data_IF_482478013180
#
_entry.id   IF_482478013180
#
_cell.length_a   1.000
_cell.length_b   1.000
_cell.length_c   1.000
_cell.angle_alpha   90.00
_cell.angle_beta   90.00
_cell.angle_gamma   90.00
#
_symmetry.space_group_name_H-M   'P 1'
#
loop_
_entity.id
_entity.type
_entity.pdbx_description
1 polymer ?
#
# COMPACT_ATOMS: atom_id res chain seq x y z
N UNK A 1 -66.36 -23.80 -7.49
CA UNK A 1 -65.08 -23.28 -8.43
C UNK A 1 -64.47 -22.10 -7.65
N UNK A 2 -63.58 -22.60 -6.61
CA UNK A 2 -62.54 -21.30 -5.98
C UNK A 2 -60.95 -21.34 -6.74
N UNK A 3 -61.46 -20.08 -7.58
CA UNK A 3 -59.61 -19.83 -7.84
C UNK A 3 -59.12 -19.29 -6.73
N UNK A 4 -58.05 -20.23 -6.66
CA UNK A 4 -56.60 -19.90 -5.61
C UNK A 4 -55.71 -18.84 -6.48
N UNK A 5 -55.69 -17.62 -6.28
CA UNK A 5 -54.70 -16.78 -6.94
C UNK A 5 -53.32 -16.52 -5.96
N UNK A 6 -52.57 -17.41 -6.21
CA UNK A 6 -51.22 -17.30 -5.58
C UNK A 6 -50.26 -16.18 -5.97
N UNK A 7 -50.12 -15.65 -4.78
CA UNK A 7 -49.35 -14.53 -4.73
C UNK A 7 -48.18 -14.54 -4.76
N UNK A 8 -47.11 -14.49 -5.89
CA UNK A 8 -45.87 -14.51 -5.52
C UNK A 8 -45.05 -13.52 -5.10
N UNK A 9 -44.82 -13.14 -3.76
CA UNK A 9 -44.30 -12.56 -3.25
C UNK A 9 -42.55 -12.41 -3.97
N UNK A 10 -42.53 -11.43 -4.74
CA UNK A 10 -40.88 -11.05 -4.78
C UNK A 10 -40.02 -10.27 -4.21
N UNK A 11 -39.13 -11.25 -3.08
CA UNK A 11 -38.05 -10.56 -2.56
C UNK A 11 -37.23 -10.30 -3.16
N UNK A 12 -37.02 -9.27 -3.59
CA UNK A 12 -36.36 -8.25 -3.67
C UNK A 12 -35.20 -7.79 -2.63
N UNK A 13 -33.82 -9.19 -2.98
CA UNK A 13 -32.98 -9.05 -2.15
C UNK A 13 -31.98 -8.02 -2.28
N UNK A 14 -32.34 -6.50 -1.94
CA UNK A 14 -31.17 -6.11 -2.39
C UNK A 14 -29.37 -6.18 -1.83
N UNK A 15 -28.81 -6.26 -2.66
CA UNK A 15 -27.63 -6.29 -2.23
C UNK A 15 -27.05 -4.78 -2.11
N UNK A 16 -26.70 -5.10 -1.28
CA UNK A 16 -25.70 -4.01 -0.46
C UNK A 16 -24.52 -4.33 -1.12
N UNK A 17 -24.32 -3.73 -2.53
CA UNK A 17 -23.18 -3.63 -3.34
C UNK A 17 -22.02 -2.78 -2.03
N UNK A 18 -21.58 -3.26 -1.27
CA UNK A 18 -20.08 -2.81 -0.56
C UNK A 18 -19.22 -2.33 -1.48
N UNK A 19 -19.22 -1.26 -1.49
CA UNK A 19 -18.50 -0.36 -2.70
C UNK A 19 -16.98 -0.80 -2.41
N UNK A 20 -16.51 -1.40 -3.56
CA UNK A 20 -15.33 -2.38 -3.85
C UNK A 20 -14.35 -1.20 -3.52
N UNK A 21 -12.98 -1.04 -3.50
CA UNK A 21 -12.36 0.05 -3.08
C UNK A 21 -11.75 -0.13 -4.47
N UNK A 22 -11.79 1.27 -4.97
CA UNK A 22 -11.18 1.81 -6.53
C UNK A 22 -10.09 1.67 -6.73
N UNK A 23 -9.05 1.91 -5.48
CA UNK A 23 -8.05 2.35 -5.83
C UNK A 23 -7.15 1.21 -4.55
N UNK A 24 -5.90 0.42 -5.33
CA UNK A 24 -4.89 -0.25 -4.18
C UNK A 24 -4.01 0.31 -3.93
N UNK A 25 -4.05 1.83 -3.78
CA UNK A 25 -2.72 2.34 -2.92
C UNK A 25 -2.48 2.07 -0.92
N UNK A 26 -4.05 1.50 -0.54
CA UNK A 26 -3.96 1.17 0.91
C UNK A 26 -2.75 -0.42 0.64
N UNK A 27 -3.00 -1.37 -0.23
CA UNK A 27 -2.14 -2.42 -0.05
C UNK A 27 -0.68 -1.90 -0.97
N UNK A 28 -0.45 -0.97 -1.67
CA UNK A 28 0.94 -0.33 -1.62
C UNK A 28 1.63 -0.12 -0.66
N UNK A 29 0.79 0.21 0.36
CA UNK A 29 1.52 0.89 1.69
C UNK A 29 1.03 -0.49 2.96
N UNK A 30 1.37 -1.38 1.96
CA UNK A 30 1.13 -3.00 3.16
C UNK A 30 0.20 -2.69 4.16
N UNK A 31 -1.22 -2.17 3.81
CA UNK A 31 -2.22 -2.74 4.93
C UNK A 31 -3.45 -2.85 3.82
N UNK A 32 -4.51 -2.76 4.90
CA UNK A 32 -5.55 -4.01 4.07
C UNK A 32 -6.72 -3.21 4.83
N UNK A 33 -8.11 -3.12 4.65
CA UNK A 33 -9.13 -2.68 5.06
C UNK A 33 -9.93 -1.35 4.69
N UNK A 34 -10.31 -0.55 5.44
CA UNK A 34 -10.78 0.65 5.29
C UNK A 34 -10.27 1.85 6.02
N UNK A 35 -8.74 1.61 5.62
CA UNK A 35 -7.58 2.53 6.52
C UNK A 35 -7.89 4.14 5.67
N UNK A 36 -7.70 4.99 6.68
CA UNK A 36 -8.23 6.36 6.42
C UNK A 36 -6.86 7.41 6.43
N UNK A 37 -6.07 6.84 7.35
CA UNK A 37 -4.53 7.45 7.14
C UNK A 37 -3.18 6.56 8.15
N UNK A 38 -2.43 6.47 7.82
CA UNK A 38 -1.20 5.97 8.02
C UNK A 38 -0.27 7.16 8.58
N UNK A 39 0.48 7.23 9.43
CA UNK A 39 1.49 8.15 10.52
C UNK A 39 2.54 6.91 10.73
N UNK A 40 3.62 7.56 10.33
CA UNK A 40 4.73 6.91 10.17
C UNK A 40 6.06 7.44 10.43
N UNK A 41 6.75 7.37 11.11
CA UNK A 41 8.60 8.08 11.62
C UNK A 41 9.34 7.80 10.76
N UNK A 42 9.68 8.64 10.02
CA UNK A 42 10.69 8.20 9.24
C UNK A 42 12.48 8.63 9.35
N UNK A 43 13.32 8.25 9.73
CA UNK A 43 14.66 8.95 10.11
C UNK A 43 14.29 10.57 10.60
N UNK A 44 13.25 10.55 11.61
CA UNK A 44 13.09 11.85 12.33
C UNK A 44 12.05 12.61 12.00
N UNK A 45 11.58 12.24 10.51
CA UNK A 45 10.60 12.88 9.80
C UNK A 45 9.02 12.23 9.82
N UNK A 46 8.10 12.92 10.13
CA UNK A 46 7.12 12.40 10.52
C UNK A 46 6.06 12.98 9.20
N UNK A 47 5.82 10.86 9.08
CA UNK A 47 4.92 10.98 7.11
C UNK A 47 3.56 10.75 7.45
N UNK A 48 2.81 11.58 6.73
CA UNK A 48 1.62 10.96 6.85
C UNK A 48 1.08 10.85 5.82
N UNK A 49 0.36 9.55 5.44
CA UNK A 49 -0.79 9.43 4.24
C UNK A 49 -2.04 9.43 4.17
N UNK A 50 -2.26 9.78 3.70
CA UNK A 50 -3.95 9.99 3.81
C UNK A 50 -4.63 9.22 2.31
N UNK A 51 -5.51 8.36 2.85
CA UNK A 51 -6.89 7.90 2.03
C UNK A 51 -8.13 8.36 2.13
N UNK A 52 -8.94 8.35 0.81
CA UNK A 52 -9.61 8.55 0.51
C UNK A 52 -10.67 7.01 0.78
N UNK A 53 -12.17 6.88 1.19
CA UNK A 53 -12.90 5.80 1.26
C UNK A 53 -12.75 4.86 0.28
N UNK A 54 -12.12 5.25 -0.64
CA UNK A 54 -12.33 4.94 -2.46
C UNK A 54 -10.70 4.25 -2.19
N UNK A 55 -9.69 3.99 -1.57
CA UNK A 55 -8.48 3.65 -1.21
C UNK A 55 -7.81 4.36 -2.01
N UNK A 56 -7.87 5.80 -2.62
CA UNK A 56 -6.53 6.35 -3.38
C UNK A 56 -6.19 7.51 -2.10
N UNK A 57 -4.39 7.10 -2.39
CA UNK A 57 -3.39 7.62 -1.49
C UNK A 57 -3.20 9.34 -1.60
N UNK A 58 -3.34 10.28 -0.33
CA UNK A 58 -2.51 11.58 -0.38
C UNK A 58 -1.38 11.99 0.00
N UNK A 59 -0.57 12.40 -0.03
CA UNK A 59 0.50 12.58 0.52
C UNK A 59 1.12 14.06 0.55
N UNK A 60 1.77 14.78 1.26
CA UNK A 60 2.58 15.75 1.05
C UNK A 60 3.84 15.75 0.11
N UNK A 61 4.00 16.45 -1.31
CA UNK A 61 5.15 16.37 -2.25
C UNK A 61 4.99 15.13 -3.12
N UNK A 62 3.41 14.54 -3.23
CA UNK A 62 3.20 14.06 -4.09
C UNK A 62 2.33 14.66 -5.37
N UNK A 63 2.31 13.99 -6.36
CA UNK A 63 1.57 14.65 -7.51
C UNK A 63 1.41 13.60 -8.81
N UNK A 64 0.53 14.16 -9.60
CA UNK A 64 0.62 13.07 -11.17
C UNK A 64 0.18 11.79 -10.83
N UNK A 65 -0.30 11.32 -10.11
CA UNK A 65 -0.58 10.09 -9.97
C UNK A 65 -1.30 9.11 -11.16
N UNK A 66 -0.64 8.35 -11.65
CA UNK A 66 -1.59 7.51 -12.74
C UNK A 66 -1.72 6.30 -12.24
N UNK A 67 -3.05 5.90 -12.60
CA UNK A 67 -3.55 4.37 -12.42
C UNK A 67 -3.58 3.49 -13.57
N UNK A 68 -3.82 1.95 -13.30
CA UNK A 68 -4.41 1.63 -14.48
C UNK A 68 -5.67 1.18 -14.63
N UNK A 69 -6.81 0.58 -14.92
CA UNK A 69 -8.06 0.36 -15.45
C UNK A 69 -8.60 0.06 -14.45
N UNK A 70 -7.80 -0.81 -13.21
CA UNK A 70 -8.44 -1.31 -12.08
C UNK A 70 -7.88 -1.15 -10.82
N UNK A 71 -7.42 0.47 -11.35
CA UNK A 71 -7.11 0.96 -9.85
C UNK A 71 -5.59 1.09 -9.38
N UNK A 72 -4.40 0.26 -9.76
CA UNK A 72 -3.23 -0.23 -9.31
C UNK A 72 -2.27 1.15 -10.04
N UNK A 73 -1.72 2.19 -8.88
CA UNK A 73 -0.49 2.95 -9.09
C UNK A 73 0.49 2.44 -10.55
N UNK A 74 0.50 2.94 -11.18
CA UNK A 74 1.61 2.68 -12.24
C UNK A 74 2.47 3.60 -11.91
N UNK A 75 2.33 5.24 -11.58
CA UNK A 75 3.84 6.22 -11.28
C UNK A 75 2.87 7.33 -11.17
N UNK A 76 4.18 7.74 -10.17
CA UNK A 76 3.45 9.00 -9.32
C UNK A 76 5.12 10.30 -9.89
N UNK A 77 4.83 11.27 -9.15
CA UNK A 77 6.06 12.44 -9.64
C UNK A 77 5.78 12.64 -7.77
N UNK A 78 7.22 12.30 -6.93
CA UNK A 78 7.71 12.58 -5.54
C UNK A 78 8.83 13.70 -5.64
N UNK A 79 8.80 14.49 -4.50
CA UNK A 79 9.69 15.60 -4.78
C UNK A 79 10.69 15.13 -3.02
N UNK A 80 11.45 15.08 -3.41
CA UNK A 80 12.70 14.01 -2.76
C UNK A 80 13.76 15.42 -2.83
N UNK A 81 14.28 16.13 -1.69
CA UNK A 81 15.53 16.64 -1.50
C UNK A 81 15.41 18.11 -2.46
N UNK A 82 14.10 17.92 -3.10
CA UNK A 82 14.05 19.55 -3.43
C UNK A 82 14.22 19.46 -4.98
N UNK A 83 14.24 18.02 -5.48
CA UNK A 83 14.10 17.31 -6.83
C UNK A 83 12.97 16.55 -7.14
N UNK A 84 12.22 16.84 -8.02
CA UNK A 84 11.24 16.02 -8.42
C UNK A 84 11.53 15.06 -9.56
N UNK A 85 10.84 13.90 -8.88
CA UNK A 85 11.68 12.31 -9.44
C UNK A 85 10.06 11.10 -9.99
N UNK A 86 10.22 10.87 -10.88
CA UNK A 86 8.96 9.86 -11.32
C UNK A 86 9.15 8.83 -10.39
N UNK A 87 8.41 7.66 -9.58
CA UNK A 87 8.40 6.64 -9.10
C UNK A 87 7.33 5.47 -9.77
N UNK A 88 7.80 5.03 -9.99
CA UNK A 88 7.27 3.40 -11.42
C UNK A 88 6.78 2.91 -10.02
N UNK A 89 5.81 1.88 -10.26
CA UNK A 89 5.62 0.40 -9.58
C UNK A 89 4.96 -0.90 -10.47
N UNK A 90 5.91 -1.65 -9.91
CA UNK A 90 5.01 -3.04 -11.08
C UNK A 90 4.10 -4.02 -9.73
N UNK A 91 3.60 -4.75 -10.06
CA UNK A 91 2.37 -5.26 -9.94
C UNK A 91 2.23 -6.52 -9.91
N UNK A 92 2.13 -7.65 -8.92
CA UNK A 92 2.40 -9.01 -9.66
C UNK A 92 1.06 -9.48 -8.62
N UNK A 93 -0.20 -10.05 -8.83
CA UNK A 93 -1.33 -11.19 -7.92
C UNK A 93 -1.58 -9.64 -6.95
N UNK A 94 -1.95 -8.03 -7.13
CA UNK A 94 -2.54 -7.44 -6.30
C UNK A 94 -1.25 -7.30 -5.68
N UNK A 95 0.10 -7.45 -5.80
CA UNK A 95 0.82 -6.37 -4.64
C UNK A 95 1.93 -6.17 -5.00
N UNK A 96 2.41 -5.18 -4.64
CA UNK A 96 4.09 -4.39 -5.20
C UNK A 96 5.18 -5.33 -5.34
N UNK A 97 5.76 -5.57 -6.28
CA UNK A 97 7.20 -6.56 -6.51
C UNK A 97 7.94 -5.45 -6.80
N UNK A 98 7.90 -4.34 -7.45
CA UNK A 98 9.04 -3.62 -7.90
C UNK A 98 8.81 -1.86 -7.55
N UNK A 99 9.45 -1.12 -7.66
CA UNK A 99 9.22 -0.15 -7.39
C UNK A 99 11.05 1.02 -8.06
N UNK A 100 10.75 1.74 -8.94
CA UNK A 100 11.86 2.42 -9.62
C UNK A 100 11.80 3.56 -9.80
N UNK A 101 13.12 4.41 -9.12
CA UNK A 101 12.87 6.11 -9.20
C UNK A 101 14.24 6.23 -9.56
N UNK A 102 14.51 7.99 -9.87
CA UNK A 102 15.69 8.49 -9.93
C UNK A 102 16.12 8.86 -9.44
N UNK A 103 17.26 9.14 -8.52
CA UNK A 103 18.16 10.05 -7.45
C UNK A 103 19.40 10.78 -7.45
N UNK A 104 19.34 11.61 -8.10
CA UNK A 104 20.34 12.50 -8.16
C UNK A 104 20.87 12.01 -8.94
N UNK A 105 20.11 11.78 -10.21
CA UNK A 105 20.84 11.16 -11.37
C UNK A 105 20.94 9.40 -11.55
N UNK A 106 21.02 8.91 -10.51
CA UNK A 106 20.88 7.88 -10.29
C UNK A 106 19.37 6.86 -10.46
N UNK A 107 19.48 5.57 -11.38
CA UNK A 107 18.23 4.68 -11.46
C UNK A 107 18.50 4.02 -9.79
N UNK A 108 17.54 3.79 -9.35
CA UNK A 108 17.28 3.19 -8.08
C UNK A 108 16.11 1.95 -8.60
N UNK A 109 16.39 1.03 -8.26
CA UNK A 109 15.84 -0.42 -8.27
C UNK A 109 15.13 -1.16 -6.98
N UNK A 110 13.90 -0.98 -6.85
CA UNK A 110 13.49 -1.39 -5.13
C UNK A 110 12.92 -2.82 -5.78
N UNK A 111 13.15 -3.84 -5.71
CA UNK A 111 12.65 -5.48 -5.49
C UNK A 111 11.95 -5.38 -4.17
N UNK A 112 10.31 -6.05 -3.79
CA UNK A 112 10.30 -6.48 -2.62
C UNK A 112 9.90 -7.69 -3.18
N UNK A 113 10.09 -8.93 -1.84
CA UNK A 113 9.72 -10.25 -1.49
C UNK A 113 8.65 -10.25 -0.52
N UNK A 114 8.04 -11.62 -0.70
CA UNK A 114 7.37 -11.59 0.36
C UNK A 114 6.83 -12.99 0.78
N UNK A 115 6.89 -13.27 2.22
CA UNK A 115 6.39 -14.38 3.21
C UNK A 115 5.15 -15.31 3.09
N UNK A 116 5.13 -16.05 3.14
CA UNK A 116 3.67 -16.86 2.53
C UNK A 116 2.38 -16.48 3.76
N UNK A 117 2.48 -15.53 4.46
CA UNK A 117 1.42 -15.01 5.31
C UNK A 117 1.14 -13.73 4.63
N UNK A 118 2.02 -13.48 3.30
CA UNK A 118 1.43 -12.06 3.04
C UNK A 118 2.47 -10.66 3.41
N UNK A 119 3.08 -11.09 4.24
CA UNK A 119 4.28 -9.62 4.65
C UNK A 119 5.57 -9.80 4.04
N UNK A 120 6.05 -8.50 4.03
CA UNK A 120 7.74 -8.48 3.15
C UNK A 120 8.38 -8.94 3.81
N UNK A 121 9.00 -9.83 3.19
CA UNK A 121 10.08 -10.48 3.52
C UNK A 121 11.34 -9.76 3.04
N UNK A 122 11.69 -9.08 2.91
CA UNK A 122 13.03 -7.97 2.27
C UNK A 122 12.07 -7.47 0.95
N UNK A 123 13.06 -5.81 1.40
CA UNK A 123 13.58 -5.11 0.25
C UNK A 123 14.74 -5.05 -0.13
N UNK A 124 14.93 -5.78 -1.61
CA UNK A 124 16.35 -5.49 -2.21
C UNK A 124 16.65 -3.97 -3.24
N UNK A 125 17.32 -3.51 -2.84
CA UNK A 125 17.43 -2.48 -2.99
C UNK A 125 19.10 -2.21 -3.99
N UNK A 126 18.99 -1.95 -5.62
CA UNK A 126 19.76 -1.88 -6.42
C UNK A 126 20.06 -0.02 -6.59
N UNK A 127 21.54 -0.15 -6.74
CA UNK A 127 22.17 0.90 -7.16
C UNK A 127 23.18 1.30 -7.66
N UNK A 128 22.88 0.86 -9.38
CA UNK A 128 23.73 1.18 -9.87
C UNK A 128 24.53 -0.01 -10.18
N UNK A 129 24.01 -1.10 -9.64
CA UNK A 129 25.07 -2.80 -9.91
C UNK A 129 25.42 -2.87 -8.09
N UNK A 130 25.13 -2.10 -7.46
CA UNK A 130 25.54 -2.24 -5.99
C UNK A 130 24.08 -2.58 -5.59
N UNK A 131 23.88 -3.93 -5.05
CA UNK A 131 22.88 -4.19 -4.22
C UNK A 131 22.87 -4.25 -2.96
N UNK A 132 22.08 -4.32 -2.23
CA UNK A 132 21.46 -4.05 -0.59
C UNK A 132 20.07 -5.02 -0.31
N UNK A 133 20.08 -5.60 0.43
CA UNK A 133 18.97 -6.29 1.06
C UNK A 133 18.54 -5.70 2.35
N UNK A 134 17.48 -5.57 2.69
CA UNK A 134 16.34 -5.32 4.04
C UNK A 134 15.77 -6.19 4.18
N UNK A 135 15.70 -6.97 5.01
CA UNK A 135 15.03 -8.47 5.64
C UNK A 135 14.58 -7.34 6.43
N UNK A 136 13.34 -8.14 6.45
CA UNK A 136 12.10 -7.44 7.80
C UNK A 136 11.44 -9.06 8.63
N UNK A 137 11.52 -8.55 9.87
CA UNK A 137 10.90 -9.58 11.15
C UNK A 137 10.64 -8.97 11.96
N UNK A 138 10.09 -9.72 13.10
CA UNK A 138 9.70 -8.98 13.89
C UNK A 138 8.08 -8.29 14.29
N UNK A 139 7.31 -9.05 13.45
CA UNK A 139 6.53 -8.20 12.92
C UNK A 139 5.27 -8.09 14.14
N UNK A 140 4.48 -6.51 14.97
CA UNK A 140 3.20 -6.35 15.54
C UNK A 140 2.26 -6.05 14.85
N UNK A 141 1.26 -6.60 14.98
CA UNK A 141 0.11 -6.23 14.18
C UNK A 141 -1.21 -5.87 14.97
N UNK A 142 -1.66 -4.88 14.64
CA UNK A 142 -3.28 -4.50 15.37
C UNK A 142 -4.37 -5.44 14.73
N UNK A 143 -5.39 -5.04 15.57
CA UNK A 143 -6.93 -5.84 15.61
C UNK A 143 -6.97 -5.99 14.03
N UNK A 144 -6.71 -5.50 13.47
CA UNK A 144 -7.60 -5.77 12.15
C UNK A 144 -5.88 -6.25 11.29
N UNK A 145 -5.57 -6.83 11.73
CA UNK A 145 -3.99 -7.56 11.08
C UNK A 145 -3.27 -6.79 9.73
N UNK A 146 -3.20 -5.59 10.50
CA UNK A 146 -2.00 -4.25 9.99
C UNK A 146 -0.68 -4.78 10.46
N UNK A 147 0.39 -4.44 9.62
CA UNK A 147 1.42 -4.46 11.08
C UNK A 147 1.65 -3.10 11.12
N UNK A 148 1.85 -2.94 12.74
CA UNK A 148 2.45 -1.45 13.40
C UNK A 148 3.96 -1.66 14.31
N UNK A 149 4.32 -2.42 13.78
CA UNK A 149 5.65 -2.34 14.24
C UNK A 149 6.81 -3.96 13.24
N UNK A 150 8.02 -3.02 13.07
CA UNK A 150 8.43 -4.50 12.60
C UNK A 150 10.03 -4.12 12.64
N UNK A 151 10.66 -4.70 12.62
CA UNK A 151 12.20 -4.78 12.50
C UNK A 151 13.03 -5.11 11.64
N UNK A 152 14.14 -4.56 11.05
CA UNK A 152 14.72 -4.55 9.88
C UNK A 152 16.31 -4.72 10.39
N UNK A 153 16.95 -5.06 9.30
CA UNK A 153 18.80 -5.22 9.25
C UNK A 153 19.41 -4.50 8.16
N UNK A 154 20.07 -3.24 7.79
CA UNK A 154 20.82 -2.47 6.92
C UNK A 154 22.13 -2.48 7.52
N UNK A 155 23.06 -2.60 6.86
CA UNK A 155 24.50 -2.69 6.90
C UNK A 155 25.20 -2.93 8.84
N UNK A 156 24.30 -4.33 8.97
CA UNK A 156 24.87 -5.08 10.28
C UNK A 156 24.31 -3.84 11.45
N UNK A 157 23.14 -2.74 11.58
CA UNK A 157 22.64 -1.99 11.82
C UNK A 157 20.56 -2.86 12.07
N UNK A 158 20.32 -2.74 13.13
CA UNK A 158 18.84 -3.08 13.30
C UNK A 158 18.23 -1.13 13.63
N UNK A 159 17.02 -2.06 12.79
CA UNK A 159 16.11 -0.67 12.81
C UNK A 159 15.11 -0.65 13.07
N UNK A 160 14.15 -0.41 13.79
CA UNK A 160 12.71 -0.04 14.27
C UNK A 160 11.72 0.54 13.18
N UNK A 161 10.95 0.11 12.60
CA UNK A 161 10.07 0.89 12.13
C UNK A 161 8.73 0.44 12.95
N UNK A 162 7.98 1.47 12.86
CA UNK A 162 6.65 1.63 13.57
C UNK A 162 6.02 2.91 12.81
N UNK A 163 4.33 2.29 12.81
CA UNK A 163 3.51 3.26 12.42
C UNK A 163 2.03 3.25 12.92
N UNK A 164 1.59 3.99 13.15
CA UNK A 164 -0.36 4.06 13.73
C UNK A 164 -1.13 3.93 12.28
N UNK A 165 -2.04 2.92 12.24
CA UNK A 165 -3.17 3.29 11.42
C UNK A 165 -4.45 3.68 11.82
N UNK A 166 -5.34 4.89 11.14
CA UNK A 166 -6.55 5.15 11.45
C UNK A 166 -7.56 4.51 10.77
N UNK A 167 -8.15 4.35 10.74
CA UNK A 167 -9.92 3.51 10.24
C UNK A 167 -11.23 4.38 9.80
N UNK A 168 -11.57 4.27 8.62
CA UNK A 168 -12.67 4.65 8.66
C UNK A 168 -13.79 4.04 9.57
N UNK A 169 -14.87 4.50 9.87
CA UNK A 169 -15.74 3.80 10.94
C UNK A 169 -16.95 3.29 9.72
#
# INVERSE_FOLDING_TARGET
MKKLMMMVGMLAVSFAMQAQTKFHDVELNEAKGAVKCIKTNQMGRDIVINFSEDGKMSQEGMSDAKYDANGYLLSIKAEMMGNTSEVTYKWENGRVVGQKMNMMGNAIEIKRTYNDDGTVKANIMDMGGNTMEMPWKDYKFDDHGNWISRSGEMMGRTMEQTRTIEYYK
#
